data_IF_784276896579
#
_entry.id   IF_784276896579
#
_cell.length_a   1.000
_cell.length_b   1.000
_cell.length_c   1.000
_cell.angle_alpha   90.00
_cell.angle_beta   90.00
_cell.angle_gamma   90.00
#
_symmetry.space_group_name_H-M   'P 1'
#
loop_
_entity.id
_entity.type
_entity.pdbx_description
1 polymer ?
#
# COMPACT_ATOMS: atom_id res chain seq x y z
N UNK A 1 -4.06 4.95 -30.83
CA UNK A 1 -3.17 4.63 -29.33
C UNK A 1 -1.85 5.79 -29.29
N UNK A 2 -1.63 6.10 -31.09
CA UNK A 2 -0.62 7.05 -31.23
C UNK A 2 -1.21 8.38 -30.84
N UNK A 3 -2.50 8.87 -31.72
CA UNK A 3 -2.69 10.12 -31.38
C UNK A 3 -3.22 10.73 -29.68
N UNK A 4 -3.52 9.49 -29.15
CA UNK A 4 -3.69 10.10 -27.25
C UNK A 4 -2.41 10.62 -27.03
N UNK A 5 -1.35 9.31 -26.79
CA UNK A 5 0.08 9.40 -26.42
C UNK A 5 0.72 10.67 -27.17
N UNK A 6 0.55 10.85 -28.72
CA UNK A 6 0.97 12.82 -28.89
C UNK A 6 0.46 13.71 -28.47
N UNK A 7 -0.97 13.82 -27.98
CA UNK A 7 -1.96 14.86 -27.33
C UNK A 7 -1.35 14.94 -26.04
N UNK A 8 -1.59 13.31 -25.24
CA UNK A 8 -0.86 13.63 -24.19
C UNK A 8 0.51 14.19 -23.52
N UNK A 9 1.31 13.87 -24.47
CA UNK A 9 2.65 14.51 -24.29
C UNK A 9 3.01 15.83 -25.07
N UNK A 10 2.25 16.23 -25.74
CA UNK A 10 2.08 18.11 -25.94
C UNK A 10 1.31 19.22 -24.93
N UNK A 11 0.26 18.17 -24.06
CA UNK A 11 -0.18 19.10 -23.31
C UNK A 11 0.60 18.68 -21.84
N UNK A 12 0.62 17.50 -21.70
CA UNK A 12 1.85 17.58 -20.06
C UNK A 12 2.56 18.09 -20.21
N UNK A 13 3.69 18.38 -21.83
CA UNK A 13 4.90 19.47 -21.20
C UNK A 13 4.58 20.49 -21.30
N UNK A 14 3.61 20.89 -22.17
CA UNK A 14 2.75 22.41 -21.99
C UNK A 14 2.64 22.65 -20.50
N UNK A 15 1.32 21.70 -20.20
CA UNK A 15 1.36 22.01 -18.33
C UNK A 15 2.61 21.88 -17.46
N UNK A 16 3.34 21.30 -17.77
CA UNK A 16 4.83 21.43 -17.20
C UNK A 16 5.56 22.43 -16.96
N UNK A 17 5.86 22.97 -18.09
CA UNK A 17 6.41 24.44 -18.40
C UNK A 17 6.02 25.62 -17.31
N UNK A 18 4.27 25.15 -17.32
CA UNK A 18 2.76 26.09 -16.72
C UNK A 18 3.33 26.27 -15.33
N UNK A 19 3.55 25.07 -14.39
CA UNK A 19 3.11 24.45 -13.38
C UNK A 19 4.88 24.75 -12.53
N UNK A 20 5.70 25.56 -13.49
CA UNK A 20 6.63 26.07 -12.27
C UNK A 20 7.42 25.03 -11.48
N UNK A 21 8.43 25.84 -10.49
CA UNK A 21 9.56 24.61 -10.06
C UNK A 21 8.94 23.68 -8.61
N UNK A 22 7.44 23.40 -8.29
CA UNK A 22 7.16 22.66 -7.97
C UNK A 22 6.40 21.87 -8.46
N UNK A 23 6.64 21.17 -9.80
CA UNK A 23 6.62 20.44 -10.26
C UNK A 23 7.39 18.94 -10.41
N UNK A 24 8.77 19.97 -10.13
CA UNK A 24 10.04 18.99 -9.83
C UNK A 24 9.92 18.13 -8.91
N UNK A 25 9.33 18.74 -7.47
CA UNK A 25 8.99 18.39 -6.01
C UNK A 25 7.89 17.34 -6.26
N UNK A 26 6.93 17.54 -6.74
CA UNK A 26 5.58 17.09 -6.90
C UNK A 26 5.86 15.35 -7.86
N UNK A 27 6.49 15.81 -9.31
CA UNK A 27 7.25 14.32 -9.93
C UNK A 27 8.28 13.38 -8.94
N UNK A 28 8.96 14.02 -7.97
CA UNK A 28 9.85 13.24 -7.17
C UNK A 28 9.18 12.36 -5.87
N UNK A 29 8.04 13.11 -6.03
CA UNK A 29 6.98 12.45 -4.66
C UNK A 29 6.68 10.91 -5.61
N UNK A 30 6.17 11.18 -6.66
CA UNK A 30 5.58 10.34 -7.72
C UNK A 30 5.96 9.24 -7.87
N UNK A 31 7.24 9.83 -8.23
CA UNK A 31 8.48 8.14 -8.39
C UNK A 31 8.29 7.56 -7.60
N UNK A 32 9.06 8.37 -6.20
CA UNK A 32 9.04 7.19 -5.10
C UNK A 32 7.97 6.27 -4.73
N UNK A 33 6.63 7.23 -4.84
CA UNK A 33 5.45 6.65 -4.46
C UNK A 33 5.14 5.49 -5.28
N UNK A 34 5.39 5.88 -6.80
CA UNK A 34 4.60 4.64 -7.85
C UNK A 34 6.09 3.23 -7.31
N UNK A 35 6.96 3.72 -7.55
CA UNK A 35 8.17 2.66 -6.94
C UNK A 35 7.88 1.84 -5.64
N UNK A 36 7.86 2.63 -4.72
CA UNK A 36 7.43 2.14 -3.20
C UNK A 36 6.21 1.06 -3.97
N UNK A 37 5.27 1.74 -4.11
CA UNK A 37 3.81 0.89 -4.51
C UNK A 37 3.93 -0.05 -5.06
N UNK A 38 4.69 -0.34 -6.22
CA UNK A 38 4.97 -1.37 -6.79
C UNK A 38 6.59 -2.60 -6.54
N UNK A 39 7.19 -1.53 -5.65
CA UNK A 39 8.08 -2.71 -4.61
C UNK A 39 7.03 -3.52 -3.75
N UNK A 40 6.32 -2.79 -3.01
CA UNK A 40 4.89 -3.54 -2.10
C UNK A 40 4.28 -4.87 -2.82
N UNK A 41 3.58 -3.62 -3.98
CA UNK A 41 3.02 -5.31 -4.70
C UNK A 41 3.77 -6.67 -5.13
N UNK A 42 4.52 -6.27 -5.43
CA UNK A 42 5.57 -7.30 -5.92
C UNK A 42 5.92 -7.57 -4.72
N UNK A 43 6.55 -7.46 -3.73
CA UNK A 43 6.55 -8.07 -2.29
C UNK A 43 5.59 -8.92 -1.53
N UNK A 44 4.36 -8.48 -2.06
CA UNK A 44 3.38 -8.96 -1.60
C UNK A 44 2.91 -10.40 -2.47
N UNK A 45 2.70 -9.79 -3.55
CA UNK A 45 2.15 -11.00 -4.53
C UNK A 45 3.68 -12.12 -4.45
N UNK A 46 4.83 -12.14 -3.97
CA UNK A 46 5.70 -13.08 -4.16
C UNK A 46 5.67 -13.61 -2.49
N UNK A 47 5.07 -13.15 -1.60
CA UNK A 47 4.62 -13.91 -0.23
C UNK A 47 3.39 -14.53 -0.33
N UNK A 48 2.36 -13.85 -0.86
CA UNK A 48 0.81 -14.38 -1.08
C UNK A 48 0.38 -15.34 -1.78
N UNK A 49 1.40 -16.21 -2.21
CA UNK A 49 0.84 -17.93 -2.84
C UNK A 49 -0.29 -18.31 -2.39
N UNK A 50 -0.43 -17.60 -1.30
CA UNK A 50 -2.28 -17.62 -0.54
C UNK A 50 -3.34 -17.84 -1.21
N UNK A 51 -3.40 -17.01 -2.27
CA UNK A 51 -4.59 -16.83 -3.22
C UNK A 51 -5.75 -17.90 -3.60
N UNK A 52 -6.82 -18.03 -2.98
CA UNK A 52 -7.47 -18.76 -3.15
C UNK A 52 -7.68 -20.24 -2.25
N UNK A 53 -7.19 -20.31 -1.18
CA UNK A 53 -7.09 -21.31 -0.13
C UNK A 53 -8.64 -21.82 0.16
N UNK A 54 -9.48 -22.33 -0.13
CA UNK A 54 -10.50 -22.52 0.42
C UNK A 54 -10.52 -22.95 1.61
N UNK A 55 -11.25 -22.75 2.71
CA UNK A 55 -11.57 -23.40 4.11
C UNK A 55 -11.31 -24.87 4.24
N UNK A 56 -11.52 -25.75 2.89
CA UNK A 56 -11.58 -27.14 2.86
C UNK A 56 -10.19 -27.88 3.00
N UNK A 57 -9.19 -26.72 2.04
CA UNK A 57 -7.90 -26.72 1.77
C UNK A 57 -7.15 -26.45 3.01
N UNK A 58 -7.34 -26.03 3.73
CA UNK A 58 -6.93 -25.62 5.27
C UNK A 58 -7.24 -27.09 6.16
N UNK A 59 -8.27 -27.44 6.33
CA UNK A 59 -8.10 -28.29 7.05
C UNK A 59 -8.12 -29.37 6.72
N UNK A 60 -7.34 -29.56 5.41
CA UNK A 60 -6.51 -30.68 4.66
C UNK A 60 -5.37 -30.61 4.85
N UNK A 61 -4.24 -29.37 5.19
CA UNK A 61 -3.12 -28.91 5.29
C UNK A 61 -2.96 -29.23 6.78
N UNK A 62 -3.40 -29.32 7.90
CA UNK A 62 -3.90 -28.92 9.29
C UNK A 62 -3.83 -30.46 9.60
N UNK A 63 -4.57 -31.38 8.54
CA UNK A 63 -4.63 -33.00 8.94
C UNK A 63 -2.97 -33.67 8.34
N UNK A 64 -2.64 -33.01 7.21
CA UNK A 64 -1.44 -33.61 6.33
C UNK A 64 -0.84 -32.53 6.12
N UNK A 65 0.37 -31.55 7.37
CA UNK A 65 1.23 -30.66 6.59
C UNK A 65 1.42 -30.81 5.25
N UNK A 66 2.28 -32.15 4.89
CA UNK A 66 2.96 -32.60 3.55
C UNK A 66 2.30 -31.63 2.44
N UNK A 67 0.80 -31.96 2.25
CA UNK A 67 0.11 -31.15 1.03
C UNK A 67 0.35 -29.90 1.05
N UNK A 68 0.75 -29.22 2.09
CA UNK A 68 0.86 -27.51 2.26
C UNK A 68 1.98 -26.86 1.52
N UNK A 69 1.66 -25.73 1.09
CA UNK A 69 2.78 -24.85 0.30
C UNK A 69 3.48 -24.78 0.87
N UNK A 70 5.09 -24.44 0.46
CA UNK A 70 6.09 -24.72 1.34
C UNK A 70 6.47 -23.65 2.47
N UNK A 71 5.71 -22.41 2.25
CA UNK A 71 5.75 -21.42 3.40
C UNK A 71 4.68 -22.18 4.67
N UNK A 72 3.47 -22.15 4.73
CA UNK A 72 2.25 -23.07 5.14
C UNK A 72 3.27 -24.46 5.83
N UNK A 73 3.82 -25.30 4.79
CA UNK A 73 4.49 -26.53 5.68
C UNK A 73 5.29 -26.01 6.73
N UNK A 74 6.68 -25.15 6.67
CA UNK A 74 7.25 -24.89 7.72
C UNK A 74 6.35 -24.11 8.76
N UNK A 75 5.72 -23.31 8.61
CA UNK A 75 4.66 -22.69 9.58
C UNK A 75 4.25 -24.06 10.94
N UNK A 76 3.02 -24.86 9.85
CA UNK A 76 2.97 -26.07 10.70
C UNK A 76 3.50 -26.96 11.57
N UNK A 77 4.46 -27.29 10.55
CA UNK A 77 6.23 -27.54 11.26
C UNK A 77 6.33 -27.38 12.58
N UNK A 78 7.01 -25.76 12.92
CA UNK A 78 7.19 -25.45 13.73
C UNK A 78 5.84 -25.38 14.79
N UNK A 79 4.71 -24.97 14.47
CA UNK A 79 3.64 -25.16 15.53
C UNK A 79 3.26 -26.57 16.22
N UNK A 80 3.63 -27.32 15.28
CA UNK A 80 3.39 -29.06 15.65
C UNK A 80 4.39 -29.20 16.62
N UNK A 81 6.13 -28.69 16.84
CA UNK A 81 6.71 -28.56 17.66
C UNK A 81 6.13 -28.25 19.18
N UNK A 82 5.20 -27.83 18.98
CA UNK A 82 4.54 -26.74 20.03
C UNK A 82 3.18 -27.83 20.83
N UNK A 83 2.98 -29.23 20.08
CA UNK A 83 1.70 -29.79 20.34
C UNK A 83 1.41 -30.49 21.49
N UNK A 84 1.91 -30.40 22.46
CA UNK A 84 2.05 -30.91 23.69
C UNK A 84 1.34 -30.09 24.99
N UNK A 85 1.12 -28.70 24.47
CA UNK A 85 0.17 -27.97 25.11
C UNK A 85 -0.61 -26.74 24.45
N UNK A 86 -1.91 -26.17 24.20
CA UNK A 86 -2.45 -25.45 23.71
C UNK A 86 -1.81 -24.10 23.65
N UNK A 87 -1.42 -23.75 24.91
CA UNK A 87 -0.84 -22.62 24.94
C UNK A 87 0.92 -22.14 24.06
N UNK A 88 1.98 -23.29 24.15
CA UNK A 88 2.72 -23.34 23.35
C UNK A 88 2.42 -22.99 21.96
N UNK A 89 1.65 -23.97 21.24
CA UNK A 89 1.17 -24.29 19.67
C UNK A 89 0.22 -22.53 19.37
N UNK A 90 -0.38 -21.76 20.79
CA UNK A 90 -0.75 -20.37 20.11
C UNK A 90 0.22 -19.42 20.53
N UNK A 91 1.22 -19.78 21.36
CA UNK A 91 2.50 -18.87 21.55
C UNK A 91 2.89 -18.75 20.14
N UNK A 92 3.39 -20.00 19.36
CA UNK A 92 4.31 -20.37 17.86
C UNK A 92 3.59 -19.25 16.92
N UNK A 93 2.16 -19.36 17.25
CA UNK A 93 1.38 -18.87 16.09
C UNK A 93 1.20 -17.48 16.01
N UNK A 94 1.22 -16.79 17.00
CA UNK A 94 1.84 -15.46 17.77
C UNK A 94 2.66 -14.69 17.29
N UNK A 95 4.40 -15.41 17.48
CA UNK A 95 5.93 -15.27 16.95
C UNK A 95 5.48 -15.51 15.80
N UNK A 96 5.34 -16.44 14.57
CA UNK A 96 4.80 -16.14 13.04
C UNK A 96 4.27 -15.04 12.81
N UNK A 97 2.71 -14.83 13.50
CA UNK A 97 2.13 -13.45 12.89
C UNK A 97 3.10 -12.17 13.15
N UNK A 98 3.97 -12.18 13.79
CA UNK A 98 4.72 -11.36 14.82
C UNK A 98 5.79 -10.34 13.63
N UNK A 99 6.24 -11.67 13.01
CA UNK A 99 7.56 -11.97 12.07
C UNK A 99 6.92 -11.02 10.43
N UNK A 100 5.69 -11.75 10.54
CA UNK A 100 5.33 -11.69 8.87
C UNK A 100 3.89 -9.92 9.16
N UNK A 101 3.45 -10.08 9.93
CA UNK A 101 2.20 -9.15 9.32
C UNK A 101 2.94 -7.51 9.79
N UNK A 102 4.05 -7.00 10.97
CA UNK A 102 4.43 -5.50 10.84
C UNK A 102 5.42 -5.09 10.10
N UNK A 103 6.37 -6.12 9.45
CA UNK A 103 6.87 -5.96 8.08
C UNK A 103 6.02 -5.12 6.59
N UNK A 104 5.00 -5.83 6.65
CA UNK A 104 3.76 -5.18 5.31
C UNK A 104 3.32 -4.02 6.32
N UNK A 105 2.66 -3.87 7.35
CA UNK A 105 2.20 -2.95 8.03
C UNK A 105 2.95 -1.89 7.88
N UNK A 106 4.41 -1.55 8.17
CA UNK A 106 5.20 -0.73 8.03
C UNK A 106 4.98 0.27 6.58
N UNK A 107 5.21 -0.97 5.76
CA UNK A 107 5.09 -0.67 4.34
C UNK A 107 3.61 -0.02 3.69
N UNK A 108 2.86 -0.56 4.18
CA UNK A 108 1.58 -0.19 3.96
C UNK A 108 1.05 1.41 4.65
N UNK A 109 1.98 1.48 5.89
CA UNK A 109 2.14 3.17 6.20
C UNK A 109 2.82 4.02 5.67
N UNK A 110 3.89 3.86 5.62
CA UNK A 110 4.62 4.54 4.23
C UNK A 110 4.57 4.74 3.09
N UNK A 111 3.54 3.97 2.68
CA UNK A 111 2.75 4.38 1.40
C UNK A 111 1.15 5.69 1.32
N UNK A 112 0.71 5.09 2.41
CA UNK A 112 -0.29 6.40 3.02
C UNK A 112 0.24 7.37 3.00
N UNK A 113 1.44 7.51 3.99
CA UNK A 113 2.22 8.85 4.05
C UNK A 113 2.27 9.53 2.78
N UNK A 114 2.96 8.81 1.43
CA UNK A 114 3.89 9.30 0.36
C UNK A 114 2.53 9.67 -0.31
N UNK A 115 0.97 8.85 -0.40
CA UNK A 115 -0.16 9.46 -0.73
C UNK A 115 -0.57 10.48 -0.21
N UNK A 116 -0.63 11.02 1.06
CA UNK A 116 -1.33 12.24 1.82
C UNK A 116 -0.31 12.93 1.30
N UNK A 117 0.79 13.13 1.08
CA UNK A 117 1.81 14.09 1.10
C UNK A 117 1.68 14.70 -0.78
N UNK A 118 0.95 13.95 -1.51
CA UNK A 118 1.02 14.60 -2.96
C UNK A 118 -0.22 15.47 -2.83
N UNK A 119 -1.44 15.52 -2.28
CA UNK A 119 -2.10 16.45 -2.21
C UNK A 119 -2.06 17.12 -1.74
N UNK A 120 -1.18 17.21 -0.93
CA UNK A 120 -0.83 18.59 0.37
C UNK A 120 0.69 19.39 -0.49
N UNK A 121 1.15 18.61 -1.49
CA UNK A 121 2.46 18.97 -2.27
C UNK A 121 1.50 20.33 -3.15
N UNK A 122 0.46 19.53 -3.81
CA UNK A 122 -0.31 20.55 -4.90
C UNK A 122 -1.22 21.67 -4.29
N UNK A 123 -1.17 21.85 -2.67
CA UNK A 123 -1.86 22.20 -1.92
C UNK A 123 -1.05 23.80 -1.88
N UNK A 124 0.41 22.85 -1.15
CA UNK A 124 1.34 23.93 -1.49
C UNK A 124 1.86 25.08 -2.49
N UNK A 125 1.92 24.18 -3.78
CA UNK A 125 1.77 24.99 -5.17
C UNK A 125 0.89 26.37 -5.22
N UNK A 126 -0.61 25.69 -5.00
CA UNK A 126 -1.68 27.23 -4.70
C UNK A 126 -1.23 28.33 -3.71
N UNK A 127 -0.77 27.57 -2.31
CA UNK A 127 0.15 29.04 -2.07
C UNK A 127 1.12 29.97 -2.49
N UNK A 128 2.40 28.98 -2.71
CA UNK A 128 3.26 29.53 -3.48
C UNK A 128 2.93 30.35 -4.84
N UNK A 129 1.80 29.69 -6.14
CA UNK A 129 1.40 30.44 -7.18
C UNK A 129 0.62 32.06 -6.59
N UNK A 130 0.34 31.90 -5.48
CA UNK A 130 -0.63 33.02 -5.24
C UNK A 130 0.47 34.02 -4.71
N UNK A 131 1.22 33.78 -3.70
CA UNK A 131 2.51 34.77 -3.11
C UNK A 131 3.54 35.23 -4.56
N UNK A 132 3.69 34.62 -5.36
CA UNK A 132 4.21 35.09 -6.28
C UNK A 132 3.34 36.02 -7.63
N UNK A 133 2.13 35.05 -7.35
CA UNK A 133 1.03 36.59 -8.10
C UNK A 133 1.17 37.81 -7.09
N UNK A 134 0.90 37.98 -5.30
CA UNK A 134 0.80 38.98 -5.03
C UNK A 134 2.01 40.02 -4.74
N UNK A 135 3.40 39.36 -5.31
CA UNK A 135 4.62 39.98 -5.39
C UNK A 135 4.91 40.83 -6.88
N UNK A 136 3.93 40.09 -7.85
CA UNK A 136 4.20 40.59 -9.17
C UNK A 136 3.12 42.04 -9.04
N UNK A 137 2.27 41.52 -8.24
CA UNK A 137 1.57 42.93 -8.31
C UNK A 137 2.02 43.90 -7.30
N UNK A 138 2.70 43.65 -6.60
CA UNK A 138 2.98 44.98 -5.61
C UNK A 138 4.28 45.37 -6.09
N UNK A 139 4.71 44.79 -7.07
CA UNK A 139 6.13 45.39 -7.82
C UNK A 139 5.79 46.34 -8.76
N UNK A 140 4.34 45.51 -9.74
CA UNK A 140 4.73 46.50 -11.22
C UNK A 140 3.22 47.49 -10.63
N UNK A 141 3.84 48.62 -11.65
CA UNK A 141 2.90 49.73 -11.84
C UNK A 141 2.22 49.44 -13.00
N UNK A 142 1.13 49.15 -13.64
CA UNK A 142 0.88 49.40 -15.07
C UNK A 142 0.21 47.75 -15.17
N UNK A 143 -0.70 48.72 -16.82
CA UNK A 143 -1.75 47.63 -17.05
C UNK A 143 -1.64 46.07 -17.42
N UNK A 144 -0.57 45.73 -17.18
CA UNK A 144 -0.23 44.21 -17.25
C UNK A 144 -0.50 43.65 -15.88
N UNK A 145 -0.95 43.99 -15.40
CA UNK A 145 -0.90 43.45 -13.80
C UNK A 145 -2.20 41.87 -14.25
N UNK A 146 -3.28 41.93 -15.05
CA UNK A 146 -3.95 41.23 -15.29
C UNK A 146 -3.56 40.12 -15.50
N UNK A 147 -2.40 39.99 -17.03
CA UNK A 147 -1.74 38.79 -17.33
C UNK A 147 -0.93 38.34 -16.24
N UNK A 148 -0.27 39.13 -15.33
CA UNK A 148 0.40 38.32 -14.09
C UNK A 148 -0.08 37.64 -13.15
N UNK A 149 -1.25 37.91 -12.81
CA UNK A 149 -2.65 37.35 -12.09
C UNK A 149 -2.85 36.07 -12.47
N UNK A 150 -3.49 36.09 -13.21
CA UNK A 150 -3.67 35.14 -14.12
C UNK A 150 -3.26 34.40 -15.00
N UNK A 151 -1.68 34.17 -14.92
CA UNK A 151 -0.37 33.30 -15.04
C UNK A 151 -0.02 32.83 -13.28
N UNK A 152 -0.24 33.03 -12.21
CA UNK A 152 0.36 32.61 -11.49
C UNK A 152 -1.03 31.61 -11.13
N UNK A 153 -2.33 32.30 -10.88
CA UNK A 153 -3.54 31.52 -10.23
C UNK A 153 -3.40 30.43 -11.48
N UNK A 154 -3.45 30.50 -12.72
CA UNK A 154 -3.02 29.13 -13.31
C UNK A 154 -2.13 27.75 -13.03
N UNK A 155 -1.11 28.71 -13.00
CA UNK A 155 0.41 27.50 -12.69
C UNK A 155 -0.01 27.18 -10.96
N UNK A 156 -0.66 27.59 -9.87
CA UNK A 156 -0.89 27.33 -8.79
C UNK A 156 -2.21 25.57 -9.02
N UNK A 157 -3.28 26.28 -9.70
CA UNK A 157 -4.33 25.02 -10.25
C UNK A 157 -3.47 24.20 -11.01
N UNK A 158 -2.80 24.00 -12.00
CA UNK A 158 -2.00 22.87 -12.23
C UNK A 158 -1.58 22.01 -11.52
N UNK A 159 -0.41 22.79 -10.88
CA UNK A 159 0.07 21.82 -9.61
C UNK A 159 -0.91 20.91 -8.75
N UNK A 160 -1.73 21.75 -8.83
CA UNK A 160 -2.92 21.01 -7.44
C UNK A 160 -4.09 19.71 -8.39
N UNK A 161 -4.19 20.23 -9.28
CA UNK A 161 -4.41 19.38 -10.50
C UNK A 161 -4.06 17.77 -10.72
N UNK A 162 -2.65 18.45 -10.89
CA UNK A 162 -1.21 17.24 -10.95
C UNK A 162 -1.25 16.44 -9.78
N UNK A 163 -1.25 17.00 -8.31
CA UNK A 163 -1.22 16.04 -7.27
C UNK A 163 -2.22 15.52 -6.85
N UNK A 164 -3.62 15.68 -7.55
CA UNK A 164 -5.03 14.75 -7.32
C UNK A 164 -4.38 13.61 -8.86
N UNK A 165 -4.51 13.88 -9.42
CA UNK A 165 -4.05 13.12 -10.66
C UNK A 165 -3.50 11.78 -10.25
N UNK A 166 -2.13 12.08 -9.54
CA UNK A 166 -0.95 11.75 -9.29
C UNK A 166 -1.79 10.50 -8.27
N UNK A 167 -2.44 11.06 -6.76
CA UNK A 167 -2.56 10.60 -5.42
C UNK A 167 -4.05 9.58 -5.61
N UNK A 168 -5.06 9.72 -6.63
CA UNK A 168 -6.42 9.23 -6.59
C UNK A 168 -6.20 7.89 -7.34
N UNK A 169 -4.99 7.44 -8.21
CA UNK A 169 -4.61 6.14 -8.80
C UNK A 169 -4.15 5.57 -7.61
N UNK A 170 -3.05 5.89 -6.89
CA UNK A 170 -2.33 5.81 -6.08
C UNK A 170 -2.84 4.49 -5.24
N UNK A 171 -3.98 5.80 -4.38
CA UNK A 171 -4.27 4.91 -3.33
C UNK A 171 -5.44 4.24 -3.58
N UNK A 172 -6.20 4.21 -4.50
CA UNK A 172 -6.91 3.05 -5.15
C UNK A 172 -6.01 1.60 -5.31
N UNK A 173 -4.67 1.80 -5.78
CA UNK A 173 -3.70 0.71 -5.96
C UNK A 173 -3.15 0.20 -4.51
N UNK A 174 -3.03 1.05 -3.52
CA UNK A 174 -2.85 0.85 -1.62
C UNK A 174 -3.82 -0.22 -1.29
N UNK A 175 -5.40 0.87 -1.39
CA UNK A 175 -6.40 -0.32 -1.17
C UNK A 175 -6.41 -1.28 -1.21
N UNK A 176 -5.74 -1.95 -2.86
CA UNK A 176 -5.50 -3.34 -3.29
C UNK A 176 -4.68 -3.94 -2.43
N UNK A 177 -3.64 -3.33 -2.03
CA UNK A 177 -2.85 -4.10 -0.75
C UNK A 177 -2.68 -3.78 0.60
N UNK A 178 -3.61 -3.29 0.85
CA UNK A 178 -4.45 -3.20 1.90
C UNK A 178 -5.30 -4.65 2.02
N UNK A 179 -5.87 -4.52 1.25
CA UNK A 179 -7.12 -5.89 1.08
C UNK A 179 -6.80 -6.61 0.87
N UNK A 180 -5.24 -7.66 0.53
CA UNK A 180 -4.16 -8.60 0.43
C UNK A 180 -3.92 -8.60 1.73
N UNK A 181 -3.23 -7.97 2.69
CA UNK A 181 -3.10 -8.12 3.81
C UNK A 181 -4.16 -8.77 4.85
N UNK A 182 -4.89 -7.74 4.91
CA UNK A 182 -6.39 -8.59 5.49
C UNK A 182 -6.71 -9.82 5.20
N UNK A 183 -6.35 -10.13 4.05
CA UNK A 183 -6.69 -11.95 3.52
C UNK A 183 -5.66 -12.42 4.11
N UNK A 184 -4.60 -12.48 4.41
CA UNK A 184 -3.41 -12.95 4.79
C UNK A 184 -4.10 -13.25 6.33
N UNK A 185 -4.41 -11.76 6.99
CA UNK A 185 -4.45 -12.13 8.43
C UNK A 185 -5.59 -12.92 8.65
N UNK A 186 -6.65 -13.32 7.81
CA UNK A 186 -7.89 -13.94 8.63
C UNK A 186 -7.42 -15.16 7.94
N UNK A 187 -6.21 -15.75 6.42
CA UNK A 187 -5.52 -17.15 6.22
C UNK A 187 -5.11 -17.31 7.60
N UNK A 188 -4.32 -16.83 8.59
CA UNK A 188 -3.45 -16.84 10.09
C UNK A 188 -4.54 -17.11 10.29
N UNK A 189 -5.38 -16.59 10.92
CA UNK A 189 -6.32 -16.61 12.47
C UNK A 189 -7.67 -17.91 12.05
N UNK A 190 -8.10 -17.88 10.75
CA UNK A 190 -8.72 -19.39 10.25
C UNK A 190 -7.34 -20.44 10.51
N UNK A 191 -6.36 -20.46 10.13
CA UNK A 191 -5.07 -21.38 10.07
C UNK A 191 -5.22 -22.16 12.14
N UNK A 192 -4.80 -20.61 12.61
CA UNK A 192 -4.49 -20.58 14.03
C UNK A 192 -5.48 -22.25 14.70
N UNK A 193 -7.00 -21.30 14.23
CA UNK A 193 -8.16 -22.22 15.07
C UNK A 193 -8.27 -23.64 14.42
N UNK A 194 -8.12 -24.11 13.18
CA UNK A 194 -8.32 -24.99 13.24
C UNK A 194 -7.39 -26.24 13.50
N UNK A 195 -5.84 -25.34 13.63
CA UNK A 195 -5.28 -26.04 14.30
C UNK A 195 -5.03 -26.20 16.00
N UNK A 196 -5.92 -25.49 16.62
CA UNK A 196 -6.23 -25.31 17.95
C UNK A 196 -6.83 -26.42 18.28
N UNK A 197 -7.99 -26.37 16.69
CA UNK A 197 -8.61 -27.53 17.15
C UNK A 197 -8.47 -28.66 17.06
N UNK A 198 -7.51 -29.27 16.09
CA UNK A 198 -7.24 -30.62 16.08
C UNK A 198 -6.62 -31.02 17.45
N UNK A 199 -5.79 -29.88 17.80
CA UNK A 199 -4.79 -30.44 18.92
C UNK A 199 -5.78 -30.60 19.99
N UNK A 200 -6.60 -29.80 20.29
CA UNK A 200 -7.39 -30.06 21.62
C UNK A 200 -8.00 -31.71 21.38
N UNK A 201 -8.52 -32.01 20.08
CA UNK A 201 -9.04 -33.15 19.99
C UNK A 201 -8.29 -34.14 20.36
N UNK A 202 -6.98 -34.44 20.03
CA UNK A 202 -5.99 -35.27 20.01
C UNK A 202 -5.81 -35.30 21.71
N UNK A 203 -5.65 -33.98 22.49
CA UNK A 203 -5.30 -34.15 23.87
C UNK A 203 -6.60 -35.09 24.36
N UNK A 204 -7.59 -34.31 24.18
CA UNK A 204 -8.75 -35.19 24.87
C UNK A 204 -8.95 -36.79 24.63
N UNK A 205 -8.32 -37.47 23.39
CA UNK A 205 -8.89 -38.33 23.33
C UNK A 205 -7.50 -39.56 23.70
N UNK A 206 -6.12 -38.95 24.17
CA UNK A 206 -4.80 -39.24 24.99
C UNK A 206 -5.48 -39.26 26.35
N UNK A 207 -6.35 -38.58 27.07
CA UNK A 207 -6.68 -38.45 28.37
C UNK A 207 -7.88 -39.62 28.77
N UNK A 208 -8.76 -40.04 27.61
CA UNK A 208 -9.29 -40.85 27.65
C UNK A 208 -9.16 -42.75 28.10
N UNK A 209 -7.52 -42.63 26.98
CA UNK A 209 -6.61 -44.01 26.84
C UNK A 209 -6.07 -44.47 27.99
N UNK A 210 -5.79 -43.41 29.22
CA UNK A 210 -5.16 -43.35 30.10
C UNK A 210 -6.39 -43.71 31.54
#
# INVERSE_FOLDING_TARGET
MDSLIIWFSEEVWGLWIQGGSLMFMLLAIALILYYATLETYLFLKSRTSFKNTSKSTLVQWVGDPEKADHETKKMLHYVADGKETLGEARRRFDEIRACFLPTIDRRITFLSLLVSTAPLAGLLGTVMGMLTTFKGLSTSSGGKTIDFVAGGISEALITTQTGLIIAIPAYVMINRIVSQRDQLEIFFTTLESLTMQNYKGILETDEEEE
#
